data_IF_286723052219
#
_entry.id   IF_286723052219
#
_cell.length_a   1.000
_cell.length_b   1.000
_cell.length_c   1.000
_cell.angle_alpha   90.00
_cell.angle_beta   90.00
_cell.angle_gamma   90.00
#
_symmetry.space_group_name_H-M   'P 1'
#
loop_
_entity.id
_entity.type
_entity.pdbx_description
1 polymer ?
#
# COMPACT_ATOMS: atom_id res chain seq x y z
N UNK A 1 -10.71 -1.74 11.46
CA UNK A 1 -11.84 -2.52 11.99
C UNK A 1 -11.27 -2.91 13.69
N UNK A 2 -12.06 -2.59 14.16
CA UNK A 2 -11.43 -3.25 15.66
C UNK A 2 -13.08 -3.87 16.19
N UNK A 3 -12.83 -4.55 17.36
CA UNK A 3 -14.40 -4.52 18.52
C UNK A 3 -14.53 -4.23 19.58
N UNK A 4 -15.33 -3.34 19.23
CA UNK A 4 -15.57 -2.67 20.64
C UNK A 4 -16.73 -3.08 21.54
N UNK A 5 -16.91 -3.16 22.58
CA UNK A 5 -17.96 -4.43 23.09
C UNK A 5 -18.59 -5.01 22.25
N UNK A 6 -17.58 -6.46 21.70
CA UNK A 6 -18.24 -7.26 20.96
C UNK A 6 -18.87 -7.10 19.69
N UNK A 7 -18.83 -5.47 18.96
CA UNK A 7 -19.42 -5.38 17.66
C UNK A 7 -18.02 -4.67 16.92
N UNK A 8 -18.19 -5.30 15.39
CA UNK A 8 -17.50 -4.63 14.81
C UNK A 8 -17.42 -3.53 14.70
N UNK A 9 -16.46 -2.49 15.09
CA UNK A 9 -16.20 -1.03 14.56
C UNK A 9 -15.46 -0.71 13.30
N UNK A 10 -15.62 0.03 12.56
CA UNK A 10 -15.14 0.21 11.47
C UNK A 10 -14.79 2.14 11.37
N UNK A 11 -13.23 2.18 11.35
CA UNK A 11 -12.46 3.58 11.37
C UNK A 11 -12.23 3.72 9.63
N UNK A 12 -12.74 4.95 9.27
CA UNK A 12 -12.40 5.40 8.24
C UNK A 12 -11.22 6.98 8.29
N UNK A 13 -10.41 7.06 7.58
CA UNK A 13 -9.29 7.67 7.61
C UNK A 13 -10.03 9.44 7.32
N UNK A 14 -10.85 9.69 6.75
CA UNK A 14 -11.45 11.24 6.25
C UNK A 14 -13.26 11.32 6.21
N UNK A 15 -14.13 10.65 7.04
CA UNK A 15 -15.48 10.92 6.72
C UNK A 15 -16.10 11.78 5.78
N UNK A 16 -15.53 13.01 5.28
CA UNK A 16 -15.66 14.23 3.96
C UNK A 16 -16.02 12.78 2.89
N UNK A 17 -15.30 11.97 2.78
CA UNK A 17 -15.08 11.31 1.32
C UNK A 17 -15.83 10.03 1.70
N UNK A 18 -17.08 9.85 0.97
CA UNK A 18 -18.23 8.28 0.94
C UNK A 18 -17.23 7.75 0.17
N UNK A 19 -17.66 6.38 0.18
CA UNK A 19 -17.21 4.97 -0.72
C UNK A 19 -17.92 5.17 -1.76
N UNK A 20 -18.83 5.96 -1.78
CA UNK A 20 -20.24 6.17 -3.48
C UNK A 20 -19.06 7.22 -4.24
N UNK A 21 -18.76 7.60 -3.33
CA UNK A 21 -17.90 8.93 -4.14
C UNK A 21 -16.41 8.59 -4.68
N UNK A 22 -15.97 8.01 -4.06
CA UNK A 22 -14.34 6.85 -4.67
C UNK A 22 -14.99 6.19 -5.71
N UNK A 23 -16.13 5.46 -5.41
CA UNK A 23 -16.48 4.22 -6.49
C UNK A 23 -16.82 5.13 -7.89
N UNK A 24 -17.43 6.31 -8.10
CA UNK A 24 -17.59 6.86 -8.81
C UNK A 24 -16.75 7.04 -9.91
N UNK A 25 -15.77 7.85 -9.39
CA UNK A 25 -14.36 8.64 -9.41
C UNK A 25 -13.56 7.18 -10.26
N UNK A 26 -13.63 6.10 -9.38
CA UNK A 26 -12.81 4.83 -9.88
C UNK A 26 -13.07 4.15 -11.06
N UNK A 27 -14.68 4.25 -10.73
CA UNK A 27 -15.20 3.68 -12.27
C UNK A 27 -15.05 4.45 -13.63
N UNK A 28 -15.30 5.65 -13.74
CA UNK A 28 -15.11 6.35 -14.38
C UNK A 28 -13.08 6.38 -14.66
N UNK A 29 -12.46 6.80 -14.25
CA UNK A 29 -11.07 6.55 -14.25
C UNK A 29 -11.16 5.23 -15.08
N UNK A 30 -11.50 3.98 -14.68
CA UNK A 30 -10.99 2.73 -14.89
C UNK A 30 -11.39 2.31 -16.58
N UNK A 31 -12.29 3.10 -16.98
CA UNK A 31 -13.01 3.68 -18.30
C UNK A 31 -12.15 4.25 -19.15
N UNK A 32 -11.35 5.72 -18.40
CA UNK A 32 -10.55 6.53 -19.03
C UNK A 32 -9.39 5.69 -19.28
N UNK A 33 -9.15 4.76 -18.35
CA UNK A 33 -7.59 4.30 -18.67
C UNK A 33 -7.52 2.95 -19.48
N UNK A 34 -8.95 2.23 -19.67
CA UNK A 34 -9.16 0.84 -20.63
C UNK A 34 -9.12 2.40 -22.03
N UNK A 35 -9.28 3.32 -22.66
CA UNK A 35 -9.70 3.85 -23.60
C UNK A 35 -8.20 4.27 -23.85
N UNK A 36 -7.16 4.25 -23.14
CA UNK A 36 -6.07 5.17 -23.27
C UNK A 36 -5.31 3.81 -23.51
N UNK A 37 -5.09 2.54 -22.48
CA UNK A 37 -3.96 2.04 -22.59
C UNK A 37 -4.49 -0.08 -23.04
N UNK A 38 -5.74 -0.06 -23.67
CA UNK A 38 -6.64 -0.85 -24.10
C UNK A 38 -6.88 -1.87 -22.64
N UNK A 39 -6.92 -2.95 -22.75
CA UNK A 39 -7.68 -4.04 -21.84
C UNK A 39 -6.55 -4.11 -20.57
N UNK A 40 -7.03 -3.76 -19.32
CA UNK A 40 -6.37 -3.80 -17.94
C UNK A 40 -7.14 -4.62 -17.30
N UNK A 41 -6.72 -6.15 -16.80
CA UNK A 41 -6.96 -6.68 -15.47
C UNK A 41 -7.03 -6.09 -14.56
N UNK A 42 -7.62 -6.36 -13.55
CA UNK A 42 -8.16 -6.12 -11.88
C UNK A 42 -7.69 -6.98 -11.12
N UNK A 43 -7.43 -6.95 -10.09
CA UNK A 43 -7.16 -7.84 -9.05
C UNK A 43 -8.05 -8.69 -8.69
N UNK A 44 -7.57 -9.97 -8.62
CA UNK A 44 -8.60 -10.75 -8.23
C UNK A 44 -9.90 -10.73 -6.94
N UNK A 45 -8.90 -9.97 -5.89
CA UNK A 45 -9.87 -9.28 -4.85
C UNK A 45 -10.49 -8.22 -5.14
N UNK A 46 -10.95 -7.55 -6.06
CA UNK A 46 -11.17 -6.24 -6.27
C UNK A 46 -12.73 -6.44 -5.85
N UNK A 47 -13.65 -7.39 -6.48
CA UNK A 47 -15.02 -7.25 -5.58
C UNK A 47 -15.30 -6.95 -4.24
N UNK A 48 -13.91 -7.08 -3.15
CA UNK A 48 -13.84 -6.99 -1.86
C UNK A 48 -13.26 -5.72 -1.66
N UNK A 49 -13.02 -4.72 -2.31
CA UNK A 49 -12.64 -3.67 -2.04
C UNK A 49 -13.57 -2.50 -2.54
N UNK A 50 -13.63 -1.47 -1.20
CA UNK A 50 -14.58 -0.30 -1.28
C UNK A 50 -13.78 1.16 -1.72
N UNK A 51 -12.05 1.08 -1.38
CA UNK A 51 -11.85 2.38 -1.55
C UNK A 51 -10.71 2.79 -2.40
N UNK A 52 -10.57 1.44 -3.36
CA UNK A 52 -9.39 1.84 -4.24
C UNK A 52 -9.69 0.55 -5.35
N UNK A 53 -8.90 0.96 -6.54
CA UNK A 53 -8.21 0.26 -7.31
C UNK A 53 -7.72 -0.38 -7.54
N UNK A 54 -7.59 -1.85 -7.61
CA UNK A 54 -6.03 -2.01 -7.65
C UNK A 54 -6.26 -2.91 -9.04
N UNK A 55 -5.38 -2.46 -10.26
CA UNK A 55 -5.13 -2.90 -11.10
C UNK A 55 -3.98 -4.06 -11.47
N UNK A 56 -4.08 -4.66 -11.82
CA UNK A 56 -3.66 -6.34 -11.70
C UNK A 56 -2.03 -5.82 -13.12
N UNK A 57 -0.50 -6.05 -12.22
CA UNK A 57 0.08 -5.80 -12.58
C UNK A 57 1.23 -7.07 -12.85
N UNK A 58 0.66 -7.63 -11.99
CA UNK A 58 2.17 -9.33 -12.36
C UNK A 58 1.21 -10.16 -10.97
N UNK A 59 0.13 -10.38 -10.87
CA UNK A 59 -0.83 -11.47 -10.46
C UNK A 59 -1.19 -12.47 -11.09
N UNK A 60 -1.85 -12.40 -12.30
CA UNK A 60 -2.17 -13.33 -13.08
C UNK A 60 -2.09 -13.12 -14.71
N UNK A 61 -1.46 -11.26 -14.55
CA UNK A 61 -1.28 -10.44 -16.11
C UNK A 61 0.26 -10.39 -16.00
N UNK A 62 0.67 -9.87 -16.89
CA UNK A 62 2.24 -9.31 -16.36
C UNK A 62 2.01 -8.06 -17.83
N UNK A 63 2.00 -6.94 -16.35
CA UNK A 63 2.98 -5.63 -17.44
C UNK A 63 4.38 -5.47 -17.97
N UNK A 64 4.71 -4.94 -18.79
CA UNK A 64 6.04 -4.33 -18.76
C UNK A 64 6.03 -3.16 -17.70
N UNK A 65 6.95 -3.25 -17.02
CA UNK A 65 7.24 -1.82 -15.67
C UNK A 65 7.30 -0.38 -16.41
N UNK A 66 7.46 0.11 -18.01
CA UNK A 66 7.26 0.89 -18.91
C UNK A 66 6.03 1.63 -18.75
N UNK A 67 4.83 0.30 -18.89
CA UNK A 67 3.61 0.20 -18.95
C UNK A 67 2.93 0.84 -17.61
N UNK A 68 3.11 -0.06 -16.71
CA UNK A 68 3.06 -0.09 -15.43
C UNK A 68 3.02 2.00 -15.17
N UNK A 69 4.19 2.12 -15.28
CA UNK A 69 4.62 3.71 -15.25
C UNK A 69 3.89 4.82 -15.79
N UNK A 70 3.25 4.11 -17.21
CA UNK A 70 2.76 5.71 -17.61
C UNK A 70 1.07 5.71 -17.14
N UNK A 71 0.77 4.01 -16.78
CA UNK A 71 -0.90 4.01 -16.32
C UNK A 71 -0.71 4.98 -14.70
N UNK A 72 0.74 4.68 -13.92
CA UNK A 72 0.74 5.25 -13.16
C UNK A 72 0.28 6.77 -13.46
N UNK A 73 1.28 7.47 -14.12
CA UNK A 73 1.76 8.86 -14.46
C UNK A 73 0.53 9.55 -14.76
N UNK A 74 -0.73 8.52 -15.32
CA UNK A 74 -1.72 9.04 -16.33
C UNK A 74 -3.01 9.07 -14.76
N UNK A 75 -2.93 7.96 -13.93
CA UNK A 75 -3.59 7.77 -12.72
C UNK A 75 -3.43 9.51 -11.91
N UNK A 76 -2.36 9.66 -11.75
CA UNK A 76 -2.01 11.09 -11.55
C UNK A 76 -2.39 12.37 -12.18
N UNK A 77 -2.33 11.97 -12.95
CA UNK A 77 -2.91 13.58 -13.86
C UNK A 77 -4.44 13.70 -14.14
N UNK A 78 -4.60 12.73 -13.77
CA UNK A 78 -6.61 12.74 -13.66
C UNK A 78 -6.66 13.12 -11.98
N UNK A 79 -5.94 13.00 -10.77
CA UNK A 79 -6.87 13.85 -9.85
C UNK A 79 -6.37 12.03 -9.16
N UNK A 80 -5.93 10.76 -8.97
CA UNK A 80 -6.00 10.05 -8.39
C UNK A 80 -4.68 10.13 -7.48
N UNK A 81 -4.74 9.53 -6.45
CA UNK A 81 -3.39 8.61 -5.93
C UNK A 81 -3.09 7.18 -6.09
N UNK A 82 -2.01 7.07 -6.29
CA UNK A 82 -1.20 5.58 -6.92
C UNK A 82 -0.32 5.07 -6.06
N UNK A 83 -0.12 3.80 -6.17
CA UNK A 83 1.30 2.99 -5.47
C UNK A 83 1.20 1.83 -5.82
N UNK A 84 2.28 1.35 -6.18
CA UNK A 84 2.84 0.08 -7.00
C UNK A 84 3.72 -0.99 -6.20
N UNK A 85 2.74 -1.63 -5.77
CA UNK A 85 2.94 -3.13 -5.36
C UNK A 85 3.89 -4.32 -6.08
N UNK A 86 4.00 -5.00 -5.84
CA UNK A 86 4.83 -6.28 -5.95
C UNK A 86 3.71 -6.63 -7.31
N UNK A 87 2.71 -6.88 -7.06
CA UNK A 87 1.51 -7.39 -8.25
C UNK A 87 0.61 -6.22 -8.86
N UNK A 88 0.52 -5.68 -7.87
CA UNK A 88 -0.20 -4.46 -8.48
C UNK A 88 -0.16 -3.03 -8.60
N UNK A 89 -1.05 -2.05 -9.38
CA UNK A 89 -0.72 -0.85 -9.05
C UNK A 89 -2.07 -0.39 -8.26
N UNK A 90 -1.93 -0.14 -7.29
CA UNK A 90 -3.38 0.46 -6.02
C UNK A 90 -3.81 1.94 -6.58
N UNK A 91 -4.78 1.89 -6.70
CA UNK A 91 -5.71 3.41 -7.02
C UNK A 91 -6.60 4.04 -6.22
N UNK A 92 -6.44 5.16 -5.54
CA UNK A 92 -7.56 5.93 -4.70
C UNK A 92 -7.70 6.90 -4.72
N UNK A 93 -8.89 7.71 -4.55
CA UNK A 93 -9.68 8.75 -4.61
C UNK A 93 -9.30 9.33 -2.89
N UNK A 94 -8.45 10.39 -3.10
CA UNK A 94 -8.46 11.23 -1.67
C UNK A 94 -7.43 11.59 -0.99
N UNK A 95 -6.85 12.69 -0.36
CA UNK A 95 -5.60 12.86 0.09
C UNK A 95 -5.39 12.32 1.16
N UNK A 96 -4.94 10.56 1.13
CA UNK A 96 -4.77 9.92 2.37
C UNK A 96 -4.05 8.81 2.01
N UNK A 97 -3.18 8.30 2.81
CA UNK A 97 -1.87 7.42 2.67
C UNK A 97 -2.31 5.90 3.44
N UNK A 98 -1.49 5.08 3.70
CA UNK A 98 -1.83 3.77 4.69
C UNK A 98 -0.32 4.37 5.76
N UNK A 99 0.57 5.20 5.49
CA UNK A 99 1.02 5.91 6.65
C UNK A 99 0.36 7.19 7.23
N UNK A 100 -0.99 7.72 6.98
CA UNK A 100 -1.76 8.43 7.49
C UNK A 100 -2.61 7.73 8.40
N UNK A 101 -3.45 6.33 8.03
CA UNK A 101 -4.14 5.62 9.03
C UNK A 101 -3.46 4.78 9.52
N UNK A 102 -1.61 4.45 9.52
CA UNK A 102 -1.37 3.72 10.64
C UNK A 102 -0.93 5.03 11.69
N UNK A 103 -0.55 6.03 11.84
CA UNK A 103 -0.50 6.89 12.65
C UNK A 103 -1.93 7.41 13.22
N UNK A 104 -2.82 7.41 12.68
CA UNK A 104 -3.99 7.64 13.53
C UNK A 104 -4.35 6.78 14.46
N UNK A 105 -4.19 5.43 14.19
CA UNK A 105 -4.49 4.19 14.72
C UNK A 105 -3.49 3.85 15.99
N UNK A 106 -2.64 4.33 15.85
CA UNK A 106 -1.19 4.71 16.97
C UNK A 106 -1.39 5.95 17.90
N UNK A 107 -2.22 6.68 17.60
CA UNK A 107 -2.88 7.61 18.04
C UNK A 107 -3.58 7.87 19.19
N UNK A 108 -4.72 6.31 18.87
CA UNK A 108 -5.79 6.15 19.07
C UNK A 108 -5.69 5.09 20.13
N UNK A 109 -4.35 4.30 20.12
CA UNK A 109 -4.16 3.51 21.41
C UNK A 109 -3.04 4.12 21.86
N UNK A 110 -2.60 5.48 22.11
CA UNK A 110 -1.85 5.65 22.56
C UNK A 110 -0.11 5.30 22.85
N UNK A 111 0.06 4.62 21.31
CA UNK A 111 1.14 4.16 20.97
C UNK A 111 2.35 5.31 20.45
N UNK A 112 3.22 5.44 21.13
CA UNK A 112 4.24 6.08 20.59
C UNK A 112 5.02 5.58 18.94
N UNK A 113 5.63 6.26 18.60
CA UNK A 113 6.13 5.82 16.96
C UNK A 113 7.17 5.00 16.96
N UNK A 114 8.13 4.89 17.78
CA UNK A 114 9.44 4.81 18.35
C UNK A 114 9.55 3.65 19.12
N UNK A 115 7.78 2.96 19.84
CA UNK A 115 7.43 1.79 20.24
C UNK A 115 7.44 0.98 19.24
N UNK A 116 7.29 1.26 18.10
CA UNK A 116 7.10 0.29 16.80
C UNK A 116 7.93 0.12 16.00
N UNK A 117 8.11 -1.12 15.41
CA UNK A 117 8.45 -1.38 14.32
C UNK A 117 8.10 -1.40 13.17
N UNK A 118 8.37 -1.02 11.77
CA UNK A 118 7.35 -1.15 10.91
C UNK A 118 8.50 -2.09 9.43
N UNK A 119 7.20 -3.15 8.92
CA UNK A 119 7.84 -4.38 8.01
C UNK A 119 7.34 -3.89 6.67
N UNK A 120 8.13 -3.70 5.78
CA UNK A 120 7.29 -3.67 4.27
C UNK A 120 8.52 -4.55 3.53
N UNK A 121 7.76 -4.10 1.96
CA UNK A 121 8.38 -5.19 1.08
C UNK A 121 8.57 -5.10 -0.22
N UNK A 122 7.85 -3.50 -0.30
CA UNK A 122 7.33 -2.83 -2.11
C UNK A 122 7.46 -1.83 -1.58
N UNK A 123 7.46 -0.88 -3.07
CA UNK A 123 7.67 0.41 -3.35
C UNK A 123 5.90 1.36 -2.33
N UNK A 124 5.25 0.48 -2.14
CA UNK A 124 3.91 1.36 -1.64
C UNK A 124 4.33 2.02 -0.19
N UNK A 125 5.54 0.76 0.93
CA UNK A 125 6.64 1.40 1.70
C UNK A 125 6.82 2.17 2.19
N UNK A 126 7.50 3.24 1.02
CA UNK A 126 8.43 4.11 1.01
C UNK A 126 7.36 5.16 2.00
N UNK A 127 6.57 5.60 1.96
CA UNK A 127 6.14 6.61 3.11
C UNK A 127 5.91 6.05 4.80
N UNK A 128 5.66 4.93 4.86
CA UNK A 128 6.10 4.27 5.95
C UNK A 128 7.57 4.49 6.48
N UNK A 129 8.19 3.42 5.67
CA UNK A 129 10.20 4.01 5.51
C UNK A 129 10.39 5.35 5.94
N UNK A 130 9.95 6.18 5.44
CA UNK A 130 10.83 7.59 5.98
C UNK A 130 9.81 8.02 7.48
N UNK A 131 8.81 7.01 7.80
CA UNK A 131 8.34 7.81 9.14
C UNK A 131 8.33 7.31 10.06
N UNK A 132 8.63 5.84 9.63
CA UNK A 132 8.88 4.89 11.51
C UNK A 132 10.56 4.66 11.33
N UNK A 133 11.21 5.33 12.49
CA UNK A 133 12.16 5.32 13.06
C UNK A 133 12.83 3.97 12.62
N UNK A 134 12.25 2.68 13.37
CA UNK A 134 12.46 1.41 13.37
C UNK A 134 11.90 0.89 11.82
N UNK A 135 12.26 0.90 10.78
CA UNK A 135 11.83 0.56 9.60
C UNK A 135 12.76 -0.90 8.85
N UNK A 136 12.00 -2.09 8.69
CA UNK A 136 12.45 -2.98 8.32
C UNK A 136 12.25 -3.20 6.84
N UNK A 137 12.79 -3.81 5.55
CA UNK A 137 12.74 -4.27 4.40
C UNK A 137 12.61 -5.72 4.64
N UNK A 138 12.05 -6.76 3.75
CA UNK A 138 12.32 -7.88 3.87
C UNK A 138 12.99 -7.95 2.77
N UNK A 139 14.13 -8.73 1.89
CA UNK A 139 15.17 -8.61 1.09
C UNK A 139 15.07 -8.49 -0.19
N UNK A 140 13.74 -8.69 -0.62
CA UNK A 140 13.02 -8.50 -1.92
C UNK A 140 12.76 -6.94 -1.94
N UNK A 141 12.77 -6.29 -1.31
CA UNK A 141 12.60 -4.69 -1.24
C UNK A 141 13.46 -4.04 -1.80
N UNK A 142 14.50 -4.69 -1.97
CA UNK A 142 16.11 -4.37 -3.10
C UNK A 142 16.05 -4.09 -4.52
N UNK A 143 14.93 -4.96 -4.82
CA UNK A 143 14.63 -5.62 -6.54
C UNK A 143 13.66 -4.19 -7.13
N UNK A 144 13.08 -3.39 -5.89
CA UNK A 144 12.30 -2.40 -6.53
C UNK A 144 13.02 -1.06 -6.16
N UNK A 145 14.53 -0.73 -5.62
CA UNK A 145 15.06 0.42 -5.82
C UNK A 145 14.75 1.70 -6.66
N UNK A 146 14.59 1.02 -8.04
CA UNK A 146 14.59 2.19 -8.73
C UNK A 146 13.21 3.37 -8.40
N UNK A 147 12.44 2.39 -7.94
CA UNK A 147 10.38 3.11 -7.53
C UNK A 147 10.41 3.40 -6.24
N UNK A 148 11.29 3.25 -5.43
CA UNK A 148 11.71 3.65 -4.40
C UNK A 148 12.10 5.28 -4.29
N UNK A 149 11.42 5.91 -3.00
CA UNK A 149 11.89 6.82 -2.59
C UNK A 149 12.77 7.23 -1.63
N UNK A 150 12.15 6.62 -0.46
CA UNK A 150 12.01 6.05 0.91
C UNK A 150 12.84 4.59 0.89
N UNK A 151 14.08 4.73 2.01
CA UNK A 151 14.22 3.17 1.91
C UNK A 151 13.99 2.70 3.42
N UNK A 152 13.75 1.36 4.12
CA UNK A 152 14.41 1.16 5.42
C UNK A 152 15.39 1.19 5.96
N UNK A 153 15.42 1.25 7.28
CA UNK A 153 16.29 1.22 8.08
C UNK A 153 17.37 0.54 7.97
N UNK A 154 16.71 -0.61 8.04
CA UNK A 154 17.25 -2.36 8.29
C UNK A 154 16.67 -2.99 6.81
N UNK A 155 17.55 -3.97 6.50
CA UNK A 155 17.17 -5.37 5.43
C UNK A 155 17.54 -6.53 6.38
N UNK A 156 16.08 -7.47 6.13
CA UNK A 156 16.80 -8.89 6.50
C UNK A 156 17.17 -9.08 5.17
N UNK A 157 18.03 -10.70 5.88
CA UNK A 157 19.02 -11.30 4.94
C UNK A 157 17.99 -12.40 4.20
N UNK A 158 17.09 -12.80 4.43
CA UNK A 158 16.53 -13.55 3.82
C UNK A 158 14.94 -12.69 3.44
N UNK A 159 14.09 -13.76 2.71
CA UNK A 159 13.21 -13.31 1.34
C UNK A 159 12.21 -13.34 2.55
N UNK A 160 10.47 -12.95 1.91
CA UNK A 160 9.47 -13.16 2.20
C UNK A 160 9.27 -13.61 3.59
N UNK A 161 8.16 -14.49 4.38
CA UNK A 161 8.26 -14.93 5.65
C UNK A 161 9.67 -15.57 6.15
N UNK A 162 10.27 -15.92 5.67
CA UNK A 162 12.10 -16.31 6.02
C UNK A 162 12.49 -14.68 6.59
N UNK A 163 12.63 -13.79 5.74
CA UNK A 163 12.53 -12.44 6.29
C UNK A 163 12.18 -11.90 7.45
N UNK A 164 10.83 -12.25 7.62
CA UNK A 164 10.05 -11.75 8.77
C UNK A 164 10.62 -12.53 10.16
N UNK A 165 10.54 -14.41 9.99
CA UNK A 165 11.50 -14.78 11.21
C UNK A 165 12.73 -14.32 11.39
N UNK A 166 13.44 -13.66 9.96
CA UNK A 166 15.16 -13.44 10.91
C UNK A 166 14.58 -11.96 11.57
N UNK A 167 13.74 -11.00 12.07
CA UNK A 167 13.24 -10.10 12.30
C UNK A 167 12.81 -10.00 13.45
N UNK A 168 11.82 -11.23 13.79
CA UNK A 168 11.31 -11.90 14.94
C UNK A 168 12.26 -12.81 16.07
N UNK A 169 13.57 -13.19 15.34
CA UNK A 169 14.63 -13.71 15.87
C UNK A 169 15.55 -12.61 16.87
N UNK A 170 15.50 -12.08 15.98
CA UNK A 170 16.31 -10.91 15.87
C UNK A 170 15.94 -9.85 17.38
N UNK A 171 14.41 -9.65 17.30
CA UNK A 171 13.79 -8.89 18.33
C UNK A 171 13.73 -9.62 20.22
N UNK A 172 13.39 -11.04 19.52
CA UNK A 172 13.57 -11.99 21.19
C UNK A 172 14.50 -12.38 21.31
N UNK A 173 15.59 -12.47 20.62
CA UNK A 173 17.47 -12.84 21.24
C UNK A 173 18.17 -11.35 21.80
N UNK A 174 17.18 -10.09 21.94
CA UNK A 174 17.84 -9.16 22.62
C UNK A 174 17.05 -8.98 24.08
N UNK A 175 17.19 -10.36 24.70
CA UNK A 175 16.87 -10.42 26.36
C UNK A 175 18.23 -10.34 26.76
#
# INVERSE_FOLDING_TARGET
YSIVNGKMDRQVFDNSISSEKSKIFLDSLLIDIRANFGEIFLAADQPFRQWDLALDVSEENSLSPNKVREIYDFCISRGANAAISNIHLNVWYGKYTKCDMALKILDSWNVKIDECVYVGDSPNDSPMFKKFPISVGVKSVLDYSDFMKDYPSYVTKRDGNQGFEDLVDSILSTK
#
